data_IF_691650636873
#
_entry.id   IF_691650636873
#
_cell.length_a   1.000
_cell.length_b   1.000
_cell.length_c   1.000
_cell.angle_alpha   90.00
_cell.angle_beta   90.00
_cell.angle_gamma   90.00
#
_symmetry.space_group_name_H-M   'P 1'
#
loop_
_entity.id
_entity.type
_entity.pdbx_description
1 polymer ?
#
# COMPACT_ATOMS: atom_id res chain seq x y z
N UNK A 1 30.58 -15.33 -52.75
CA UNK A 1 31.55 -15.87 -53.06
C UNK A 1 31.97 -14.35 -54.06
N UNK A 2 33.41 -14.09 -53.34
CA UNK A 2 33.85 -13.05 -53.86
C UNK A 2 33.76 -11.43 -53.67
N UNK A 3 34.07 -10.35 -53.32
CA UNK A 3 35.06 -10.39 -52.42
C UNK A 3 36.00 -9.07 -53.71
N UNK A 4 35.91 -7.93 -53.65
CA UNK A 4 37.14 -6.57 -53.75
C UNK A 4 36.42 -5.22 -54.49
N UNK A 5 36.66 -4.37 -53.49
CA UNK A 5 37.83 -3.39 -53.53
C UNK A 5 38.16 -2.65 -54.70
N UNK A 6 38.17 -1.66 -54.56
CA UNK A 6 39.10 -0.57 -54.08
C UNK A 6 38.87 1.36 -54.67
N UNK A 7 38.73 1.92 -54.25
CA UNK A 7 39.49 3.24 -54.86
C UNK A 7 39.31 3.70 -55.73
N UNK A 8 38.51 5.24 -56.14
CA UNK A 8 39.31 6.28 -55.79
C UNK A 8 38.35 7.39 -56.52
N UNK A 9 38.01 8.74 -55.77
CA UNK A 9 39.19 9.76 -55.54
C UNK A 9 38.26 10.87 -55.38
N UNK A 10 38.55 12.49 -54.39
CA UNK A 10 38.34 14.08 -54.48
C UNK A 10 37.77 13.84 -53.03
N UNK A 11 38.46 13.92 -52.71
CA UNK A 11 39.65 15.39 -52.18
C UNK A 11 38.84 16.97 -52.04
N UNK A 12 39.02 17.49 -50.98
CA UNK A 12 38.79 19.16 -50.90
C UNK A 12 37.48 19.42 -49.75
N UNK A 13 37.81 19.87 -48.80
CA UNK A 13 36.79 21.18 -47.89
C UNK A 13 36.67 20.21 -46.95
N UNK A 14 36.37 20.81 -45.67
CA UNK A 14 37.19 21.93 -45.23
C UNK A 14 36.18 21.86 -43.88
N UNK A 15 37.30 22.48 -42.89
CA UNK A 15 36.58 22.63 -41.48
C UNK A 15 35.59 22.19 -40.64
N UNK A 16 36.10 21.81 -39.21
CA UNK A 16 35.80 22.21 -38.25
C UNK A 16 35.17 20.75 -37.06
N UNK A 17 35.95 20.18 -36.54
CA UNK A 17 36.02 19.57 -35.23
C UNK A 17 35.49 20.47 -34.30
N UNK A 18 33.78 20.27 -34.10
CA UNK A 18 33.53 21.12 -33.14
C UNK A 18 33.60 20.16 -32.07
N UNK A 19 33.90 20.13 -30.49
CA UNK A 19 34.38 19.74 -29.61
C UNK A 19 32.90 19.69 -29.05
N UNK A 20 32.32 18.30 -29.11
CA UNK A 20 31.05 17.85 -28.24
C UNK A 20 31.28 17.11 -26.75
N UNK A 21 32.69 17.55 -26.00
CA UNK A 21 32.40 17.08 -24.98
C UNK A 21 32.38 17.53 -23.60
N UNK A 22 32.47 18.95 -23.43
CA UNK A 22 31.94 19.69 -22.07
C UNK A 22 30.60 19.36 -21.51
N UNK A 23 29.60 19.08 -22.30
CA UNK A 23 28.32 19.13 -21.69
C UNK A 23 28.25 17.65 -21.37
N UNK A 24 28.97 16.72 -21.18
CA UNK A 24 28.55 15.41 -20.44
C UNK A 24 29.29 15.15 -18.69
N UNK A 25 30.02 15.97 -18.98
CA UNK A 25 31.14 16.14 -17.59
C UNK A 25 30.15 17.19 -17.06
N UNK A 26 29.80 18.18 -17.50
CA UNK A 26 28.82 18.83 -16.55
C UNK A 26 27.27 18.24 -16.06
N UNK A 27 27.33 17.41 -16.66
CA UNK A 27 26.07 17.15 -16.71
C UNK A 27 26.03 15.74 -15.30
N UNK A 28 27.53 15.12 -15.39
CA UNK A 28 27.66 14.11 -14.28
C UNK A 28 28.08 15.00 -13.30
N UNK A 29 28.54 16.42 -13.06
CA UNK A 29 28.64 16.81 -11.64
C UNK A 29 27.45 16.92 -10.83
N UNK A 30 26.60 17.69 -12.19
CA UNK A 30 25.09 18.20 -11.24
C UNK A 30 24.68 17.09 -11.13
N UNK A 31 24.30 15.52 -11.24
CA UNK A 31 23.74 14.58 -10.93
C UNK A 31 24.39 14.18 -9.56
N UNK A 32 25.85 14.17 -9.84
CA UNK A 32 26.59 13.98 -8.01
C UNK A 32 26.22 14.96 -7.08
N UNK A 33 26.30 15.88 -7.26
CA UNK A 33 26.26 17.07 -6.27
C UNK A 33 24.77 16.88 -5.79
N UNK A 34 23.77 16.79 -6.61
CA UNK A 34 22.23 16.54 -6.44
C UNK A 34 22.06 15.34 -5.94
N UNK A 35 22.87 14.19 -5.74
CA UNK A 35 22.81 12.87 -4.72
C UNK A 35 23.27 13.05 -3.14
N UNK A 36 24.24 13.63 -3.13
CA UNK A 36 24.83 14.34 -1.86
C UNK A 36 24.12 14.85 -1.09
N UNK A 37 23.32 16.17 -1.40
CA UNK A 37 22.32 17.16 -0.97
C UNK A 37 21.06 16.22 -0.37
N UNK A 38 20.71 15.37 -0.79
CA UNK A 38 19.55 14.47 -0.61
C UNK A 38 19.90 13.27 0.26
N UNK A 39 20.99 13.51 1.70
CA UNK A 39 20.97 12.18 2.57
C UNK A 39 21.53 12.87 3.93
N UNK A 40 21.03 14.43 3.92
CA UNK A 40 21.34 14.67 5.64
C UNK A 40 19.91 14.45 6.49
N UNK A 41 19.08 13.94 5.75
CA UNK A 41 17.65 13.57 6.37
C UNK A 41 17.28 11.84 6.27
N UNK A 42 18.73 11.21 6.82
CA UNK A 42 17.65 10.24 7.82
C UNK A 42 17.64 10.66 8.77
N UNK A 43 16.44 10.29 9.53
CA UNK A 43 16.01 10.62 11.21
C UNK A 43 16.94 9.41 11.62
N UNK A 44 17.63 9.78 12.38
CA UNK A 44 18.61 8.83 13.26
C UNK A 44 17.29 8.80 15.07
N UNK A 45 16.19 8.21 13.89
CA UNK A 45 15.03 7.21 15.00
C UNK A 45 15.40 6.74 16.06
N UNK A 46 14.71 7.47 17.67
CA UNK A 46 14.61 6.58 18.55
C UNK A 46 16.18 5.79 18.83
N UNK A 47 16.77 6.25 20.10
CA UNK A 47 17.26 5.97 21.03
C UNK A 47 16.17 4.84 21.87
N UNK A 48 15.57 3.81 22.27
CA UNK A 48 15.14 3.10 22.55
C UNK A 48 15.18 3.68 24.18
N UNK A 49 14.72 4.32 24.60
CA UNK A 49 14.48 4.90 26.21
C UNK A 49 12.96 3.90 26.52
N UNK A 50 13.66 2.32 27.41
CA UNK A 50 12.86 1.62 27.61
C UNK A 50 12.74 2.02 29.00
N UNK A 51 11.55 2.90 29.04
CA UNK A 51 10.75 3.05 30.06
C UNK A 51 9.64 2.26 29.77
N UNK A 52 9.48 0.85 29.62
CA UNK A 52 8.58 -0.58 29.47
C UNK A 52 8.06 -0.06 30.97
N UNK A 53 7.05 0.89 31.91
CA UNK A 53 6.16 0.55 32.41
C UNK A 53 5.38 -0.23 31.66
N UNK A 54 5.15 -1.83 31.73
CA UNK A 54 3.94 -2.24 30.90
C UNK A 54 3.01 -1.95 31.45
N UNK A 55 2.30 -1.35 30.07
CA UNK A 55 0.98 -0.79 29.61
C UNK A 55 0.20 -1.79 29.87
N UNK A 56 -0.10 -2.30 30.86
CA UNK A 56 -1.85 -2.93 31.85
C UNK A 56 -2.68 -2.59 30.73
N UNK A 57 -2.46 -2.73 29.64
CA UNK A 57 -3.79 -2.82 28.49
C UNK A 57 -4.96 -3.36 29.13
N UNK A 58 -6.15 -2.48 29.25
CA UNK A 58 -7.12 -3.71 29.73
C UNK A 58 -7.65 -4.40 28.53
N UNK A 59 -8.63 -5.23 28.69
CA UNK A 59 -9.30 -6.55 27.56
C UNK A 59 -9.83 -5.13 26.73
N UNK A 60 -11.14 -4.09 27.11
CA UNK A 60 -11.68 -3.36 26.53
C UNK A 60 -10.58 -2.48 25.42
N UNK A 61 -9.52 -1.98 26.20
CA UNK A 61 -8.33 -1.38 25.23
C UNK A 61 -8.29 -1.88 24.66
N UNK A 62 -7.85 -3.11 24.65
CA UNK A 62 -7.09 -4.14 23.39
C UNK A 62 -8.22 -4.53 22.10
N UNK A 63 -9.22 -4.63 22.88
CA UNK A 63 -10.71 -4.65 21.75
C UNK A 63 -10.93 -3.53 20.73
N UNK A 64 -10.82 -2.35 21.46
CA UNK A 64 -10.73 -1.10 20.55
C UNK A 64 -9.76 -1.04 19.86
N UNK A 65 -8.46 -1.65 20.46
CA UNK A 65 -7.20 -1.14 19.60
C UNK A 65 -7.19 -1.95 18.55
N UNK A 66 -7.60 -3.08 18.62
CA UNK A 66 -7.69 -4.53 17.37
C UNK A 66 -8.91 -3.96 16.50
N UNK A 67 -10.03 -3.20 16.54
CA UNK A 67 -10.61 -3.39 15.65
C UNK A 67 -10.77 -1.68 15.01
N UNK A 68 -9.76 -1.10 15.72
CA UNK A 68 -9.17 0.32 14.69
C UNK A 68 -7.82 -0.03 14.21
N UNK A 69 -6.86 -0.88 14.25
CA UNK A 69 -6.16 -1.22 13.37
C UNK A 69 -6.35 -2.55 12.57
N UNK A 70 -6.37 -3.67 12.73
CA UNK A 70 -7.02 -4.42 12.13
C UNK A 70 -6.94 -4.91 10.61
N UNK A 71 -6.60 -4.99 10.15
CA UNK A 71 -6.28 -5.08 8.40
C UNK A 71 -7.60 -5.83 7.60
N UNK A 72 -7.79 -7.29 8.32
CA UNK A 72 -8.89 -7.87 8.08
C UNK A 72 -10.69 -6.94 8.09
N UNK A 73 -10.55 -6.70 8.98
CA UNK A 73 -11.59 -6.00 9.84
C UNK A 73 -11.76 -5.14 9.03
N UNK A 74 -10.93 -4.29 8.95
CA UNK A 74 -11.42 -2.74 8.30
C UNK A 74 -11.21 -3.48 6.38
N UNK A 75 -10.63 -4.28 6.13
CA UNK A 75 -11.00 -5.36 4.47
C UNK A 75 -12.69 -5.27 4.52
N UNK A 76 -13.44 -5.79 5.51
CA UNK A 76 -14.18 -6.53 5.49
C UNK A 76 -15.27 -4.83 5.07
N UNK A 77 -15.05 -4.14 6.16
CA UNK A 77 -15.76 -2.69 6.19
C UNK A 77 -15.85 -2.17 4.84
N UNK A 78 -14.67 -1.87 3.95
CA UNK A 78 -14.62 -1.57 3.07
C UNK A 78 -15.44 -2.60 1.56
N UNK A 79 -15.30 -3.85 1.95
CA UNK A 79 -16.23 -4.71 0.99
C UNK A 79 -17.59 -4.54 1.31
N UNK A 80 -18.28 -4.26 2.35
CA UNK A 80 -19.57 -4.13 2.73
C UNK A 80 -19.88 -2.13 2.28
N UNK A 81 -18.86 -1.59 2.77
CA UNK A 81 -19.08 -0.17 1.88
C UNK A 81 -19.28 -0.17 0.14
N UNK A 82 -18.63 -0.99 -0.17
CA UNK A 82 -18.29 -1.33 -1.74
C UNK A 82 -19.92 -1.75 -2.29
N UNK A 83 -20.75 -2.80 -1.41
CA UNK A 83 -21.14 -3.87 -1.43
C UNK A 83 -22.70 -2.69 -1.59
N UNK A 84 -22.43 -1.64 -0.88
CA UNK A 84 -23.53 -0.35 -0.26
C UNK A 84 -24.05 0.40 -1.69
N UNK A 85 -22.40 0.91 -2.15
CA UNK A 85 -22.58 1.29 -3.23
C UNK A 85 -23.17 0.42 -4.44
N UNK A 86 -22.79 -0.41 -4.60
CA UNK A 86 -23.26 -1.03 -6.19
C UNK A 86 -24.54 -1.50 -5.93
N UNK A 87 -25.13 -1.28 -4.37
CA UNK A 87 -26.73 -1.67 -4.06
C UNK A 87 -27.42 0.05 -4.63
N UNK A 88 -26.75 0.81 -4.47
CA UNK A 88 -27.70 2.16 -5.13
C UNK A 88 -27.27 2.52 -6.19
N UNK A 89 -26.26 2.34 -6.54
CA UNK A 89 -26.18 1.96 -8.13
C UNK A 89 -27.46 1.35 -9.10
N UNK A 90 -27.20 0.17 -8.62
CA UNK A 90 -28.33 -0.82 -9.59
C UNK A 90 -29.89 -0.18 -8.85
N UNK A 91 -30.17 0.35 -7.56
CA UNK A 91 -31.50 1.20 -7.60
C UNK A 91 -31.72 2.31 -8.39
N UNK A 92 -30.89 2.71 -8.76
CA UNK A 92 -30.65 4.34 -9.89
C UNK A 92 -31.23 3.76 -11.18
N UNK A 93 -30.08 2.92 -11.10
CA UNK A 93 -30.09 2.19 -12.82
C UNK A 93 -31.72 1.38 -12.94
N UNK A 94 -31.91 1.04 -11.71
CA UNK A 94 -33.61 0.29 -11.88
C UNK A 94 -34.61 1.67 -12.56
N UNK A 95 -34.29 3.00 -11.85
CA UNK A 95 -35.33 4.20 -12.33
C UNK A 95 -35.07 4.34 -13.80
N UNK A 96 -34.30 3.92 -14.24
CA UNK A 96 -33.75 4.14 -15.80
C UNK A 96 -34.26 2.67 -16.81
N UNK A 97 -33.84 1.63 -16.23
CA UNK A 97 -33.94 0.37 -16.86
C UNK A 97 -34.61 -0.19 -15.79
N UNK A 98 -35.86 -0.65 -15.76
CA UNK A 98 -36.39 -1.41 -14.93
C UNK A 98 -35.65 -2.91 -14.88
N UNK A 99 -35.03 -3.38 -13.68
CA UNK A 99 -34.32 -4.97 -14.03
C UNK A 99 -34.34 -5.52 -12.35
N UNK A 100 -35.45 -6.34 -12.21
CA UNK A 100 -35.22 -7.15 -10.63
C UNK A 100 -34.24 -7.73 -10.48
N UNK A 101 -34.31 -8.60 -11.41
CA UNK A 101 -32.36 -9.35 -11.56
C UNK A 101 -31.65 -9.25 -10.54
N UNK A 102 -31.28 -7.23 -11.47
CA UNK A 102 -29.61 -6.72 -10.90
C UNK A 102 -30.13 -6.50 -9.67
N UNK A 103 -31.48 -5.33 -9.36
CA UNK A 103 -31.56 -5.06 -7.91
C UNK A 103 -31.52 -6.05 -6.63
N UNK A 104 -31.97 -7.48 -6.90
CA UNK A 104 -31.98 -8.25 -5.99
C UNK A 104 -30.74 -8.51 -5.77
N UNK A 105 -30.10 -8.84 -6.70
CA UNK A 105 -28.64 -9.40 -6.59
C UNK A 105 -27.91 -8.26 -6.16
N UNK A 106 -27.57 -7.11 -6.20
CA UNK A 106 -27.01 -6.34 -5.66
C UNK A 106 -27.70 -5.85 -4.02
N UNK A 107 -28.77 -6.35 -3.73
CA UNK A 107 -30.05 -6.68 -2.70
C UNK A 107 -28.99 -7.41 -1.49
N UNK A 108 -28.93 -9.11 -2.13
CA UNK A 108 -28.30 -10.04 -1.90
C UNK A 108 -27.19 -9.74 -1.35
N UNK A 109 -25.84 -9.43 -2.35
CA UNK A 109 -24.57 -8.88 -2.16
C UNK A 109 -24.42 -7.85 -1.05
N UNK A 110 -25.11 -6.97 -0.70
CA UNK A 110 -25.09 -5.90 0.55
C UNK A 110 -25.23 -7.15 1.73
N UNK A 111 -26.30 -7.88 1.67
CA UNK A 111 -26.72 -7.97 2.87
C UNK A 111 -25.24 -9.74 3.07
N UNK A 112 -25.25 -10.24 2.41
CA UNK A 112 -24.13 -11.58 2.31
C UNK A 112 -22.89 -10.29 2.85
N UNK A 113 -22.83 -9.65 2.52
CA UNK A 113 -21.21 -8.41 2.89
C UNK A 113 -21.88 -7.75 4.62
N UNK A 114 -23.21 -7.61 4.74
CA UNK A 114 -23.01 -6.96 6.12
C UNK A 114 -22.99 -8.32 7.07
N UNK A 115 -22.87 -9.43 6.29
CA UNK A 115 -23.16 -10.84 7.74
C UNK A 115 -21.99 -10.78 7.58
N UNK A 116 -21.10 -11.11 6.52
CA UNK A 116 -19.35 -11.17 6.61
C UNK A 116 -18.81 -10.24 7.43
N UNK A 117 -18.94 -8.96 7.83
CA UNK A 117 -18.65 -7.74 8.41
C UNK A 117 -18.77 -8.23 9.57
N UNK A 118 -19.75 -8.45 10.12
CA UNK A 118 -20.55 -8.98 11.64
C UNK A 118 -19.40 -10.40 12.15
N UNK A 119 -19.30 -11.39 11.19
CA UNK A 119 -18.80 -12.41 11.49
C UNK A 119 -17.32 -11.90 11.70
N UNK A 120 -16.59 -11.26 10.95
CA UNK A 120 -15.34 -10.60 10.72
C UNK A 120 -15.00 -9.62 11.81
N UNK A 121 -15.78 -9.40 12.71
CA UNK A 121 -16.52 -8.64 14.20
C UNK A 121 -16.27 -9.34 15.20
N UNK A 122 -17.07 -10.80 15.59
CA UNK A 122 -17.37 -11.21 15.85
C UNK A 122 -15.77 -12.05 16.36
N UNK A 123 -14.90 -12.84 15.23
CA UNK A 123 -13.83 -13.30 14.75
C UNK A 123 -12.31 -12.61 15.64
N UNK A 124 -12.35 -11.13 14.94
CA UNK A 124 -11.68 -10.47 15.78
C UNK A 124 -11.59 -10.46 17.60
N UNK A 125 -12.66 -10.27 17.62
CA UNK A 125 -13.05 -9.99 19.42
C UNK A 125 -12.37 -11.66 19.98
N UNK A 126 -12.68 -12.73 19.56
CA UNK A 126 -12.68 -13.91 20.11
C UNK A 126 -11.02 -14.28 20.14
N UNK A 127 -10.47 -13.68 19.07
CA UNK A 127 -8.82 -13.84 18.93
C UNK A 127 -8.36 -12.61 19.87
N UNK A 128 -8.98 -11.51 20.14
CA UNK A 128 -8.26 -10.59 21.30
C UNK A 128 -8.36 -10.96 22.37
N UNK A 129 -9.37 -11.77 22.92
CA UNK A 129 -9.95 -12.29 24.26
C UNK A 129 -8.86 -13.48 24.22
N UNK A 130 -8.63 -14.39 23.55
CA UNK A 130 -7.67 -15.89 23.34
C UNK A 130 -6.68 -14.77 23.55
N UNK A 131 -6.11 -14.08 22.77
CA UNK A 131 -4.79 -13.37 22.74
C UNK A 131 -4.37 -12.78 24.17
N UNK A 132 -5.21 -12.06 24.88
CA UNK A 132 -5.33 -11.17 25.83
C UNK A 132 -5.26 -12.09 27.32
N UNK A 133 -5.89 -13.38 27.24
CA UNK A 133 -5.71 -14.26 28.45
C UNK A 133 -4.82 -15.23 28.37
N UNK A 134 -4.38 -15.79 27.23
CA UNK A 134 -2.76 -15.97 26.68
C UNK A 134 -1.51 -15.76 27.33
N UNK A 135 -1.94 -14.11 27.06
CA UNK A 135 -0.67 -13.12 27.74
C UNK A 135 -0.77 -13.16 29.44
N UNK A 136 -2.07 -13.05 29.83
CA UNK A 136 -2.56 -12.73 31.55
C UNK A 136 -1.94 -14.09 32.10
N UNK A 137 -2.22 -15.19 31.41
CA UNK A 137 -1.64 -16.68 31.59
C UNK A 137 -0.54 -17.15 32.02
N UNK A 138 0.15 -16.35 30.67
CA UNK A 138 1.72 -16.51 30.47
C UNK A 138 2.72 -15.71 31.34
N UNK A 139 1.92 -14.42 32.02
CA UNK A 139 2.67 -13.52 32.87
C UNK A 139 2.59 -14.31 34.25
N UNK A 140 1.31 -14.94 34.62
CA UNK A 140 1.16 -15.51 36.08
C UNK A 140 1.84 -16.82 36.16
N UNK A 141 2.52 -17.42 34.58
CA UNK A 141 3.18 -18.64 35.54
C UNK A 141 4.77 -18.13 35.26
N UNK A 142 5.22 -17.09 35.06
CA UNK A 142 6.30 -16.21 34.93
C UNK A 142 6.79 -15.38 36.51
N UNK A 143 5.91 -15.57 37.04
CA UNK A 143 5.88 -15.13 38.91
C UNK A 143 6.43 -16.35 39.67
#
# INVERSE_FOLDING_TARGET
MVLRRVFDSRLVGGAAARSRRPRIALALAVVGVALITLLPWAPRGARCAAHDEPVQLTLDEARSRAMDHNYDYAIAKLEFAASEIQFKMAEADALLRPSVIASKRAAGARKDAARALVAKEQSLMLEVDKAYYNLVTAQERME
#
